data_IF_202600179105
#
_entry.id   IF_202600179105
#
_cell.length_a   1.000
_cell.length_b   1.000
_cell.length_c   1.000
_cell.angle_alpha   90.00
_cell.angle_beta   90.00
_cell.angle_gamma   90.00
#
_symmetry.space_group_name_H-M   'P 1'
#
loop_
_entity.id
_entity.type
_entity.pdbx_description
1 polymer ?
#
# COMPACT_ATOMS: atom_id res chain seq x y z
N UNK A 1 10.31 2.76 -16.78
CA UNK A 1 11.18 1.95 -15.71
C UNK A 1 11.72 2.37 -14.88
N UNK A 2 11.94 3.82 -14.89
CA UNK A 2 12.72 4.53 -13.57
C UNK A 2 11.73 4.45 -12.41
N UNK A 3 10.44 4.75 -13.07
CA UNK A 3 9.30 5.57 -11.64
C UNK A 3 9.19 3.56 -11.09
N UNK A 4 9.15 2.96 -11.33
CA UNK A 4 8.55 1.45 -10.67
C UNK A 4 9.84 0.42 -10.07
N UNK A 5 11.75 1.43 -10.18
CA UNK A 5 12.07 1.54 -9.57
C UNK A 5 12.47 2.24 -8.33
N UNK A 6 12.04 3.50 -8.80
CA UNK A 6 11.89 4.66 -7.49
C UNK A 6 10.84 3.90 -6.82
N UNK A 7 9.88 3.46 -7.42
CA UNK A 7 8.38 3.82 -6.08
C UNK A 7 9.08 2.28 -4.99
N UNK A 8 9.60 0.69 -5.90
CA UNK A 8 10.39 0.02 -4.72
C UNK A 8 11.42 0.81 -3.78
N UNK A 9 12.12 1.35 -4.57
CA UNK A 9 13.33 2.26 -3.43
C UNK A 9 13.00 2.97 -2.54
N UNK A 10 11.60 3.48 -2.64
CA UNK A 10 11.16 4.54 -1.53
C UNK A 10 10.35 3.45 -0.76
N UNK A 11 9.64 2.29 -0.65
CA UNK A 11 8.93 1.52 -0.21
C UNK A 11 10.09 0.59 0.97
N UNK A 12 11.40 -0.14 0.31
CA UNK A 12 11.95 -0.69 0.73
C UNK A 12 12.21 -0.85 2.35
N UNK A 13 13.18 0.91 2.98
CA UNK A 13 13.38 1.30 4.28
C UNK A 13 12.24 0.92 5.02
N UNK A 14 10.80 1.64 4.80
CA UNK A 14 9.91 0.98 5.47
C UNK A 14 9.77 -0.72 5.83
N UNK A 15 9.38 -0.98 4.60
CA UNK A 15 9.24 -3.02 4.51
C UNK A 15 10.29 -3.31 5.34
N UNK A 16 11.52 -2.60 5.42
CA UNK A 16 12.42 -3.34 6.29
C UNK A 16 12.41 -3.13 7.87
N UNK A 17 11.75 -2.32 8.11
CA UNK A 17 11.79 -1.48 9.59
C UNK A 17 10.59 -2.48 10.06
N UNK A 18 9.46 -2.19 9.07
CA UNK A 18 8.33 -3.51 9.52
C UNK A 18 8.76 -4.65 9.71
N UNK A 19 9.43 -5.64 8.96
CA UNK A 19 9.90 -6.62 9.25
C UNK A 19 10.86 -6.69 10.46
N UNK A 20 11.81 -5.76 10.26
CA UNK A 20 12.35 -5.75 12.07
C UNK A 20 11.64 -5.66 13.58
N UNK A 21 10.46 -5.24 13.38
CA UNK A 21 9.23 -4.82 14.33
C UNK A 21 9.02 -6.10 14.49
N UNK A 22 8.32 -7.08 13.25
CA UNK A 22 7.79 -8.23 13.38
C UNK A 22 8.18 -9.32 13.71
N UNK A 23 9.89 -9.33 13.85
CA UNK A 23 10.16 -10.62 13.90
C UNK A 23 10.80 -10.35 15.50
N UNK A 24 10.46 -9.21 16.54
CA UNK A 24 10.52 -8.89 17.50
C UNK A 24 9.19 -9.20 18.32
N UNK A 25 8.02 -9.42 17.45
CA UNK A 25 6.20 -9.41 17.91
C UNK A 25 6.03 -10.50 17.46
N UNK A 26 5.18 -11.86 18.43
CA UNK A 26 4.60 -12.85 18.53
C UNK A 26 3.73 -12.61 17.37
N UNK A 27 2.83 -11.68 17.15
CA UNK A 27 1.97 -11.57 15.74
C UNK A 27 2.14 -11.24 14.26
N UNK A 28 4.00 -10.71 14.56
CA UNK A 28 4.33 -10.68 13.39
C UNK A 28 4.45 -9.20 12.92
N UNK A 29 4.86 -8.71 11.92
CA UNK A 29 4.78 -7.28 11.12
C UNK A 29 3.73 -6.51 10.99
N UNK A 30 3.47 -5.24 11.59
CA UNK A 30 2.05 -4.48 11.69
C UNK A 30 1.72 -4.38 10.08
N UNK A 31 2.60 -4.32 9.27
CA UNK A 31 1.85 -4.38 7.61
C UNK A 31 3.36 -5.08 6.74
N UNK A 32 2.26 -5.41 5.66
CA UNK A 32 3.41 -6.29 4.57
C UNK A 32 3.64 -5.05 3.44
N UNK A 33 4.77 -5.10 2.79
CA UNK A 33 4.98 -4.66 1.85
C UNK A 33 4.80 -4.60 0.71
N UNK A 34 4.43 -4.67 -0.86
CA UNK A 34 4.19 -5.16 -1.77
C UNK A 34 4.42 -4.44 -3.14
N UNK A 35 4.84 -4.71 -3.98
CA UNK A 35 5.05 -3.96 -5.41
C UNK A 35 4.62 -4.66 -6.71
N UNK A 36 3.46 -3.67 -7.36
CA UNK A 36 3.31 -4.78 -8.42
C UNK A 36 3.55 -3.65 -9.76
N UNK A 37 5.18 -3.94 -9.83
CA UNK A 37 5.53 -3.43 -11.48
C UNK A 37 4.89 -3.84 -12.72
N UNK A 38 4.22 -4.88 -12.56
CA UNK A 38 3.42 -5.42 -13.69
C UNK A 38 2.21 -5.61 -13.52
N UNK A 39 0.55 -5.41 -14.61
CA UNK A 39 -0.26 -5.37 -14.59
C UNK A 39 -0.73 -7.49 -14.86
N UNK A 40 0.02 -8.38 -13.40
CA UNK A 40 0.23 -9.43 -13.54
C UNK A 40 0.01 -10.10 -11.90
N UNK A 41 -0.42 -11.47 -11.80
CA UNK A 41 -0.54 -12.09 -10.46
C UNK A 41 -2.06 -11.28 -10.12
N UNK A 42 -1.81 -11.27 -8.11
CA UNK A 42 -2.78 -10.24 -8.19
C UNK A 42 -3.15 -8.91 -8.17
N UNK A 43 -2.22 -8.23 -9.01
CA UNK A 43 -2.36 -6.84 -9.01
C UNK A 43 -3.69 -6.29 -9.85
N UNK A 44 -4.07 -6.94 -11.04
CA UNK A 44 -5.80 -6.57 -11.76
C UNK A 44 -6.69 -6.62 -10.54
N UNK A 45 -6.45 -7.96 -9.84
CA UNK A 45 -7.08 -8.00 -9.01
C UNK A 45 -7.58 -7.28 -7.85
N UNK A 46 -6.62 -6.82 -7.27
CA UNK A 46 -6.26 -5.57 -6.18
C UNK A 46 -7.03 -4.34 -6.69
N UNK A 47 -6.61 -3.95 -8.08
CA UNK A 47 -6.82 -2.61 -8.40
C UNK A 47 -8.38 -2.63 -8.97
N UNK A 48 -8.85 -3.86 -9.25
CA UNK A 48 -10.76 -3.73 -9.29
C UNK A 48 -11.49 -3.51 -8.44
N UNK A 49 -10.64 -4.46 -7.05
CA UNK A 49 -11.35 -4.15 -5.73
C UNK A 49 -11.11 -2.92 -4.99
N UNK A 50 -10.43 -1.89 -5.51
CA UNK A 50 -10.10 -0.64 -4.89
C UNK A 50 -10.34 0.26 -5.73
N UNK A 51 -11.29 -0.19 -6.47
CA UNK A 51 -12.03 1.08 -7.62
C UNK A 51 -11.00 1.80 -8.74
N UNK A 52 -9.42 1.48 -8.60
CA UNK A 52 -8.49 1.70 -9.45
C UNK A 52 -8.50 1.55 -10.71
N UNK A 53 -8.35 2.13 -11.79
CA UNK A 53 -8.06 2.37 -13.29
C UNK A 53 -7.56 0.39 -13.55
N UNK A 54 -7.70 -0.31 -14.43
CA UNK A 54 -7.13 -1.35 -14.62
C UNK A 54 -5.51 -1.36 -15.07
N UNK A 55 -5.07 0.12 -15.83
CA UNK A 55 -4.21 0.43 -16.37
C UNK A 55 -3.94 1.75 -16.07
N UNK A 56 -2.35 1.92 -15.45
CA UNK A 56 -2.53 3.55 -14.96
C UNK A 56 -0.95 3.73 -15.14
N UNK A 57 -0.53 4.97 -15.89
CA UNK A 57 0.43 5.69 -16.23
C UNK A 57 1.68 6.40 -14.91
N UNK A 58 0.59 6.05 -13.60
CA UNK A 58 1.19 6.83 -12.64
C UNK A 58 1.28 5.68 -11.39
N UNK A 59 2.34 5.82 -10.77
CA UNK A 59 2.11 4.87 -9.37
C UNK A 59 1.10 5.10 -8.87
N UNK A 60 0.66 4.20 -8.00
CA UNK A 60 -0.03 4.68 -6.83
C UNK A 60 -0.63 3.72 -5.43
N UNK A 61 -0.29 4.51 -4.31
CA UNK A 61 0.29 3.94 -3.06
C UNK A 61 -1.20 3.58 -2.46
N UNK A 62 -1.57 2.22 -1.99
CA UNK A 62 -2.69 1.59 -1.57
C UNK A 62 -2.41 0.65 -0.42
N UNK A 63 -3.01 1.31 0.96
CA UNK A 63 -3.06 0.29 2.00
C UNK A 63 -4.41 -0.57 1.93
N UNK A 64 -4.08 -1.69 2.32
CA UNK A 64 -5.59 -2.50 2.62
C UNK A 64 -5.48 -3.03 4.26
N UNK A 65 -6.48 -2.32 4.63
CA UNK A 65 -6.59 -2.52 6.27
C UNK A 65 -7.39 -4.14 6.15
N UNK A 66 -6.78 -5.35 6.58
CA UNK A 66 -7.36 -6.66 6.59
C UNK A 66 -7.95 -6.08 7.95
N UNK A 67 -7.56 -5.76 8.86
CA UNK A 67 -8.15 -6.10 10.20
C UNK A 67 -9.72 -5.10 10.15
N UNK A 68 -9.80 -4.28 9.77
CA UNK A 68 -10.80 -3.36 9.06
C UNK A 68 -11.65 -3.40 8.72
N UNK A 69 -12.37 -5.31 8.29
CA UNK A 69 -13.22 -5.64 7.39
C UNK A 69 -13.72 -4.95 6.11
N UNK A 70 -12.39 -4.94 5.57
CA UNK A 70 -12.21 -4.40 4.51
C UNK A 70 -12.37 -3.02 4.06
N UNK A 71 -11.82 -2.30 4.73
CA UNK A 71 -11.12 -0.91 5.29
C UNK A 71 -10.12 -0.95 4.08
N UNK A 72 -9.93 0.39 3.29
CA UNK A 72 -8.54 0.47 2.29
C UNK A 72 -8.64 1.96 2.34
N UNK A 73 -7.44 2.56 1.57
CA UNK A 73 -6.94 3.88 1.67
C UNK A 73 -6.01 3.62 0.67
N UNK A 74 -6.58 4.90 0.06
CA UNK A 74 -5.49 5.28 -1.34
C UNK A 74 -4.84 6.47 -1.24
N UNK A 75 -3.46 6.48 -1.63
CA UNK A 75 -2.74 8.12 -1.34
C UNK A 75 -3.21 8.96 -2.40
N UNK A 76 -3.20 10.11 -2.31
CA UNK A 76 -3.93 11.16 -3.06
C UNK A 76 -2.14 11.89 -3.97
N UNK A 77 -1.39 11.38 -3.52
CA UNK A 77 0.55 11.66 -3.97
C UNK A 77 0.51 10.91 -5.20
N UNK A 78 0.67 12.15 -6.49
CA UNK A 78 1.00 11.88 -7.59
C UNK A 78 2.66 10.96 -7.76
N UNK A 79 3.27 11.19 -6.60
CA UNK A 79 4.65 10.92 -6.48
C UNK A 79 5.29 9.67 -5.29
N UNK A 80 5.77 8.51 -5.60
CA UNK A 80 6.34 7.92 -4.88
C UNK A 80 7.44 8.12 -3.76
N UNK A 81 7.88 8.58 -2.93
CA UNK A 81 9.33 8.58 -2.29
C UNK A 81 8.96 8.23 -0.93
N UNK A 82 9.77 7.90 -0.38
CA UNK A 82 10.53 7.50 1.36
C UNK A 82 9.28 8.45 2.11
N UNK A 83 9.97 9.71 1.92
CA UNK A 83 8.99 10.59 2.78
C UNK A 83 7.48 10.54 2.28
N UNK A 84 6.47 10.53 1.84
CA UNK A 84 5.46 10.31 1.04
C UNK A 84 5.42 8.90 1.55
N UNK A 85 5.48 7.98 1.30
CA UNK A 85 5.49 6.47 2.25
C UNK A 85 5.48 6.46 3.59
N UNK A 86 6.07 7.42 4.31
CA UNK A 86 6.28 7.37 5.25
C UNK A 86 5.32 8.00 6.11
N UNK A 87 5.06 9.08 5.58
CA UNK A 87 3.53 10.08 6.25
C UNK A 87 2.24 9.47 5.68
N UNK A 88 2.36 8.89 4.73
CA UNK A 88 0.81 7.92 4.81
C UNK A 88 1.03 7.21 5.52
N UNK A 89 1.92 6.06 6.12
CA UNK A 89 2.21 5.18 7.23
C UNK A 89 1.70 5.90 8.07
N UNK A 90 2.34 6.66 8.52
CA UNK A 90 1.82 7.90 10.01
C UNK A 90 0.49 8.43 10.23
N UNK A 91 0.03 8.94 8.61
CA UNK A 91 -1.55 9.41 9.00
C UNK A 91 -2.46 7.94 9.24
N UNK A 92 -2.18 6.75 8.28
CA UNK A 92 -2.76 5.59 8.69
C UNK A 92 -3.12 5.09 9.99
N UNK A 93 -1.51 4.97 11.04
CA UNK A 93 -1.59 4.94 12.35
C UNK A 93 -2.40 5.96 13.06
N UNK A 94 -2.80 7.27 13.10
CA UNK A 94 -3.45 8.13 13.11
C UNK A 94 -4.71 8.46 13.07
N UNK A 95 -5.15 7.56 11.71
CA UNK A 95 -6.47 7.64 12.14
C UNK A 95 -6.88 8.73 10.92
N UNK A 96 -5.83 9.55 10.32
CA UNK A 96 -6.39 10.54 9.83
C UNK A 96 -6.64 10.34 8.14
N UNK A 97 -6.36 9.04 7.57
CA UNK A 97 -6.86 8.57 6.53
C UNK A 97 -8.15 8.57 6.18
N UNK A 98 -8.70 9.17 4.86
CA UNK A 98 -10.08 8.59 4.55
C UNK A 98 -10.10 7.10 4.43
N UNK A 99 -10.97 6.53 5.03
CA UNK A 99 -11.74 5.46 5.10
C UNK A 99 -12.48 4.99 3.70
N UNK A 100 -12.10 4.43 3.11
CA UNK A 100 -12.57 3.50 1.70
C UNK A 100 -13.22 2.25 2.16
N UNK A 101 -14.25 1.63 1.44
CA UNK A 101 -14.89 -0.20 1.56
C UNK A 101 -14.62 -0.21 0.36
N UNK A 102 -14.06 -1.65 0.46
CA UNK A 102 -14.17 -2.68 -0.63
C UNK A 102 -15.69 -3.47 -0.99
N UNK A 103 -15.66 -3.52 -1.78
CA UNK A 103 -16.94 -3.46 -2.56
C UNK A 103 -17.33 -5.06 -2.11
N UNK A 104 -18.46 -5.26 -1.22
CA UNK A 104 -18.83 -6.66 -0.72
C UNK A 104 -19.20 -7.51 -1.81
N UNK A 105 -18.50 -9.06 -2.23
CA UNK A 105 -18.83 -9.49 -3.03
C UNK A 105 -19.99 -10.57 -2.71
N UNK A 106 -21.23 -10.53 -3.18
CA UNK A 106 -22.69 -10.71 -3.51
C UNK A 106 -22.46 -12.18 -4.16
#
# INVERSE_FOLDING_TARGET
AAVKESAQAALLPLALEAQAAGRASEDGPEFICFTAPAASGPAPIIRKLVSLPETSTSATLVMLDIPDNGGYYVSPAEEITADVVATFVSLWRDGALERQQLPQQR
#
